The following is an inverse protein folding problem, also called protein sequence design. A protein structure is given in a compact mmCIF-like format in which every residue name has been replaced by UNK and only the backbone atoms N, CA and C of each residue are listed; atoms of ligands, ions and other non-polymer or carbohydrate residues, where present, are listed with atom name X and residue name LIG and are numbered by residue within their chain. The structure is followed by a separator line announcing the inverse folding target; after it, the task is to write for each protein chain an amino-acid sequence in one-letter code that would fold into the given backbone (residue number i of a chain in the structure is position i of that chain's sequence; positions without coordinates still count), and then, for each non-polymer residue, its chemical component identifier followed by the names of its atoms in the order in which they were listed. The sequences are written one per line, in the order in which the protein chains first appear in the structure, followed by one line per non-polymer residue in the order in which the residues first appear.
data_IF_570295319465
#
_entry.id   IF_570295319465
#
_cell.length_a   1.000
_cell.length_b   1.000
_cell.length_c   1.000
_cell.angle_alpha   90.00
_cell.angle_beta   90.00
_cell.angle_gamma   90.00
#
_symmetry.space_group_name_H-M   'P 1'
#
loop_
_entity.id
_entity.type
_entity.pdbx_description
1 polymer ?
#
# COMPACT_ATOMS: atom_id res chain seq x y z
N UNK A 1 2.41 -4.20 -17.38
CA UNK A 1 1.35 -2.98 -17.30
C UNK A 1 2.32 -1.81 -17.34
N UNK A 2 1.67 -1.19 -17.78
CA UNK A 2 2.69 0.25 -18.79
C UNK A 2 2.76 1.61 -16.86
N UNK A 3 4.00 1.44 -16.86
CA UNK A 3 4.39 2.10 -15.75
C UNK A 3 3.87 3.30 -15.92
N UNK A 4 2.80 4.23 -15.66
CA UNK A 4 2.33 6.02 -15.81
C UNK A 4 3.51 6.43 -14.59
N UNK A 5 3.47 7.59 -14.89
CA UNK A 5 4.83 8.34 -14.11
C UNK A 5 4.00 9.96 -14.01
N UNK A 6 2.84 10.38 -14.82
CA UNK A 6 2.47 11.71 -14.98
C UNK A 6 1.05 11.15 -15.19
N UNK A 7 0.37 11.80 -14.25
CA UNK A 7 -1.26 11.67 -13.82
C UNK A 7 -2.01 12.98 -14.26
N UNK A 8 -2.87 13.46 -14.02
CA UNK A 8 -4.09 14.45 -13.89
C UNK A 8 -4.30 14.58 -12.37
N UNK A 9 -4.29 15.96 -11.92
CA UNK A 9 -5.05 16.64 -10.86
C UNK A 9 -6.48 16.57 -10.86
N UNK A 10 -6.58 16.06 -9.82
CA UNK A 10 -8.72 15.95 -9.29
C UNK A 10 -8.96 17.48 -9.48
N UNK A 11 -9.97 17.47 -10.55
CA UNK A 11 -11.00 18.71 -10.42
C UNK A 11 -11.62 18.87 -9.36
N UNK A 12 -12.07 20.42 -9.21
CA UNK A 12 -12.91 20.75 -7.60
C UNK A 12 -14.26 19.77 -8.22
N UNK A 13 -15.15 19.27 -9.40
CA UNK A 13 -15.78 18.85 -9.25
C UNK A 13 -15.74 17.60 -8.66
N UNK A 14 -14.67 16.72 -9.21
CA UNK A 14 -14.27 15.27 -8.45
C UNK A 14 -14.37 15.43 -7.09
N UNK A 15 -13.45 16.84 -6.35
CA UNK A 15 -13.45 16.48 -5.03
C UNK A 15 -14.53 16.78 -4.51
N UNK A 16 -15.48 17.39 -4.73
CA UNK A 16 -16.54 18.24 -4.17
C UNK A 16 -17.76 17.06 -4.26
N UNK A 17 -17.47 15.99 -5.06
CA UNK A 17 -18.85 14.99 -5.50
C UNK A 17 -18.30 13.80 -3.91
N UNK A 18 -17.03 14.02 -3.42
CA UNK A 18 -16.52 13.72 -2.00
C UNK A 18 -16.76 14.84 -0.97
N UNK A 19 -16.65 15.36 -0.96
CA UNK A 19 -15.97 16.46 0.20
C UNK A 19 -16.96 17.77 0.10
N UNK A 20 -17.93 18.14 0.99
CA UNK A 20 -17.89 20.07 0.91
C UNK A 20 -17.19 20.63 0.70
N UNK A 21 -17.80 21.83 0.31
CA UNK A 21 -17.13 22.74 -0.88
C UNK A 21 -16.03 23.54 0.31
N UNK A 22 -16.55 23.61 1.09
CA UNK A 22 -16.28 24.69 2.76
C UNK A 22 -14.69 23.67 2.93
N UNK A 23 -14.24 22.31 2.94
CA UNK A 23 -13.80 21.71 3.58
C UNK A 23 -12.33 21.96 2.08
N UNK A 24 -13.34 22.00 0.56
CA UNK A 24 -12.02 21.58 -0.20
C UNK A 24 -11.23 23.35 -0.51
N UNK A 25 -12.45 23.94 -0.11
CA UNK A 25 -11.48 25.67 0.06
C UNK A 25 -10.69 26.25 1.20
N UNK A 26 -10.93 24.99 2.24
CA UNK A 26 -10.16 25.57 3.20
C UNK A 26 -8.85 24.68 2.84
N UNK A 27 -8.66 23.37 2.40
CA UNK A 27 -7.72 23.06 2.53
C UNK A 27 -6.62 23.71 0.79
N UNK A 28 -7.56 24.04 -0.01
CA UNK A 28 -6.77 24.36 -1.40
C UNK A 28 -6.37 26.12 -0.77
N UNK A 29 -6.93 26.98 0.37
CA UNK A 29 -6.51 28.00 0.61
C UNK A 29 -5.38 28.40 1.85
N UNK A 30 -5.41 27.10 2.69
CA UNK A 30 -4.52 26.32 3.63
C UNK A 30 -2.92 26.68 2.70
N UNK A 31 -2.98 25.34 1.90
CA UNK A 31 -2.09 25.18 0.81
C UNK A 31 -1.38 26.43 -0.33
N UNK A 32 -2.38 27.16 -0.29
CA UNK A 32 -1.79 28.88 -1.22
C UNK A 32 -0.97 29.20 -0.31
N UNK A 33 -1.49 29.32 0.92
CA UNK A 33 -0.67 30.34 2.22
C UNK A 33 1.03 30.04 2.18
N UNK A 34 0.64 28.74 2.28
CA UNK A 34 2.36 28.38 2.77
C UNK A 34 2.91 27.96 0.96
N UNK A 35 2.25 27.84 -0.04
CA UNK A 35 2.87 28.13 -1.25
C UNK A 35 3.18 29.17 -1.42
N UNK A 36 2.89 30.43 -1.10
CA UNK A 36 2.92 31.68 -1.50
C UNK A 36 4.30 32.32 -0.60
N UNK A 37 4.23 31.66 0.82
CA UNK A 37 5.22 32.22 1.87
C UNK A 37 6.38 31.56 1.30
N UNK A 38 6.70 30.33 0.87
CA UNK A 38 7.82 29.53 0.80
C UNK A 38 8.36 29.81 -0.69
N UNK A 39 7.72 30.42 -1.74
CA UNK A 39 8.01 30.92 -3.08
C UNK A 39 8.81 32.43 -2.70
N UNK A 40 8.33 33.46 -1.57
CA UNK A 40 9.07 34.75 -1.27
C UNK A 40 9.65 34.14 -0.18
N UNK A 41 10.30 33.18 0.29
CA UNK A 41 11.21 32.77 0.84
C UNK A 41 12.06 32.51 -0.05
N UNK A 42 12.01 31.59 -1.10
CA UNK A 42 12.80 31.35 -1.85
C UNK A 42 13.99 32.71 -2.29
N UNK A 43 12.51 33.90 -3.23
CA UNK A 43 13.31 35.46 -3.73
C UNK A 43 13.83 36.01 -3.10
N UNK A 44 13.39 36.24 -1.28
CA UNK A 44 14.32 36.53 -0.69
C UNK A 44 15.64 35.96 -0.67
N UNK A 45 15.47 34.52 -0.38
CA UNK A 45 17.30 33.47 -0.53
C UNK A 45 18.30 33.97 -1.98
N UNK A 46 17.28 34.29 -2.72
CA UNK A 46 17.87 34.14 -4.14
C UNK A 46 18.44 35.87 -4.47
N UNK A 47 17.89 37.26 -3.67
CA UNK A 47 18.04 38.29 -3.99
C UNK A 47 19.26 38.71 -4.06
N UNK A 48 20.14 38.97 -5.12
CA UNK A 48 21.18 39.76 -5.13
C UNK A 48 21.82 40.83 -4.01
N UNK A 49 20.44 41.82 -3.82
CA UNK A 49 20.58 42.86 -2.69
C UNK A 49 20.70 41.95 -1.22
N UNK A 50 20.30 41.06 -0.93
CA UNK A 50 20.65 39.89 0.00
C UNK A 50 22.34 40.20 0.48
N UNK A 51 22.94 39.90 -0.75
CA UNK A 51 24.15 38.91 -1.21
C UNK A 51 25.49 40.16 -1.31
N UNK A 52 24.85 41.18 -1.93
CA UNK A 52 25.58 42.40 -2.38
C UNK A 52 26.69 43.05 -0.91
N UNK A 53 27.88 43.02 -0.67
CA UNK A 53 28.34 43.68 0.43
C UNK A 53 28.40 45.29 0.47
N UNK A 54 26.97 45.84 -0.19
CA UNK A 54 26.56 47.40 0.66
C UNK A 54 25.31 47.27 0.91
N UNK A 55 24.74 46.09 1.30
CA UNK A 55 23.68 45.57 2.10
C UNK A 55 23.30 47.06 3.92
N UNK A 56 22.66 48.48 3.52
CA UNK A 56 22.63 48.82 4.30
C UNK A 56 21.66 47.84 5.83
N UNK A 57 22.09 48.17 6.87
CA UNK A 57 21.87 47.50 8.20
C UNK A 57 20.43 47.87 8.06
N UNK A 58 19.82 48.66 7.89
CA UNK A 58 18.25 49.02 7.61
C UNK A 58 18.06 47.79 6.67
N UNK A 59 17.80 47.44 5.51
CA UNK A 59 17.65 46.99 4.58
C UNK A 59 18.00 45.51 4.73
N UNK A 60 19.21 44.94 5.80
CA UNK A 60 19.34 43.81 5.99
C UNK A 60 18.30 43.25 7.33
N UNK A 61 17.82 44.22 8.04
CA UNK A 61 17.22 44.60 9.27
C UNK A 61 15.51 44.05 9.11
N UNK A 62 14.82 44.64 7.90
CA UNK A 62 13.82 44.30 7.30
C UNK A 62 13.36 42.96 6.29
N UNK A 63 14.58 42.76 5.95
CA UNK A 63 14.56 41.23 4.96
C UNK A 63 15.06 39.96 6.12
N UNK A 64 15.33 40.11 7.22
CA UNK A 64 15.30 39.58 8.51
C UNK A 64 13.73 39.53 8.97
N UNK A 65 13.35 40.25 9.41
CA UNK A 65 11.68 40.73 10.10
C UNK A 65 10.96 39.56 8.75
N UNK A 66 10.78 40.33 7.68
CA UNK A 66 10.12 39.58 6.78
C UNK A 66 10.56 37.76 7.02
N UNK A 67 11.68 37.46 6.66
CA UNK A 67 11.67 36.42 6.19
C UNK A 67 11.25 35.15 8.01
N UNK A 68 11.48 35.59 9.25
CA UNK A 68 11.37 35.37 10.23
C UNK A 68 9.61 35.43 10.16
N UNK A 69 8.86 36.19 9.71
CA UNK A 69 7.60 36.28 9.49
C UNK A 69 7.09 35.44 8.46
N UNK A 70 7.78 34.95 7.96
CA UNK A 70 7.59 34.08 6.07
C UNK A 70 7.57 32.23 6.90
N UNK A 71 8.56 32.61 7.92
CA UNK A 71 8.80 31.24 8.31
C UNK A 71 7.75 30.62 9.00
N UNK A 72 6.71 31.40 9.55
CA UNK A 72 5.81 30.94 10.29
C UNK A 72 4.86 30.33 9.48
N UNK A 73 5.08 30.56 8.45
CA UNK A 73 3.81 30.08 7.37
C UNK A 73 5.03 28.97 6.11
N UNK A 74 5.77 28.09 6.73
CA UNK A 74 6.60 27.32 5.98
C UNK A 74 5.81 25.70 6.07
N UNK A 75 5.00 25.57 6.88
CA UNK A 75 3.81 24.74 7.32
C UNK A 75 3.05 25.25 7.86
N UNK A 76 2.18 23.82 8.28
CA UNK A 76 0.68 24.62 8.59
C UNK A 76 0.45 22.82 9.42
N UNK A 77 1.01 22.57 10.76
CA UNK A 77 -0.04 21.37 11.39
C UNK A 77 -1.94 21.64 11.86
N UNK A 78 -2.54 20.83 11.37
CA UNK A 78 -3.85 20.94 11.58
C UNK A 78 -4.15 19.93 12.59
N UNK A 79 -3.91 19.51 12.93
CA UNK A 79 -4.46 18.04 13.47
C UNK A 79 -3.45 17.35 14.57
N UNK A 80 -1.87 17.64 14.60
CA UNK A 80 -0.98 16.91 15.49
C UNK A 80 -0.40 15.98 14.90
N UNK A 81 -0.84 15.17 13.17
CA UNK A 81 -0.13 14.46 12.85
C UNK A 81 -0.56 14.66 11.12
N UNK A 82 -1.07 15.63 11.11
CA UNK A 82 -1.43 16.01 9.39
C UNK A 82 -0.65 17.53 8.97
N UNK A 83 0.48 17.40 7.95
CA UNK A 83 0.73 18.71 7.78
C UNK A 83 0.91 18.97 7.09
N UNK A 84 0.38 20.52 6.64
CA UNK A 84 0.69 21.35 5.25
C UNK A 84 1.78 22.28 4.89
N UNK A 85 2.78 21.24 3.94
CA UNK A 85 3.78 21.65 3.40
C UNK A 85 3.61 22.24 1.85
N UNK A 86 4.56 23.03 1.39
CA UNK A 86 5.03 23.85 0.15
C UNK A 86 4.45 22.57 -0.89
N UNK A 87 4.62 21.75 -0.72
CA UNK A 87 3.78 20.58 -2.02
C UNK A 87 2.89 19.77 -1.67
N UNK A 88 2.06 19.98 -0.38
CA UNK A 88 0.93 19.07 -0.34
C UNK A 88 0.03 19.52 -0.91
N UNK A 89 -0.65 20.64 -2.15
CA UNK A 89 -1.68 20.42 -3.03
C UNK A 89 -1.38 19.51 -4.23
N UNK A 90 -0.53 20.08 -4.59
CA UNK A 90 -0.07 19.73 -5.51
C UNK A 90 0.65 17.79 -5.93
N UNK A 91 0.47 17.29 -5.07
CA UNK A 91 0.38 15.95 -4.13
C UNK A 91 -1.00 15.49 -3.77
N UNK A 92 -1.60 16.15 -2.73
CA UNK A 92 -3.13 15.83 -3.11
C UNK A 92 -4.19 15.62 -4.14
N UNK A 93 -4.01 16.50 -4.80
CA UNK A 93 -4.65 16.68 -5.97
C UNK A 93 -4.14 15.84 -6.90
N UNK A 94 -2.66 15.36 -6.86
CA UNK A 94 -2.49 14.28 -7.76
C UNK A 94 -2.76 12.99 -7.51
N UNK A 95 -2.76 12.93 -6.00
CA UNK A 95 -2.93 11.41 -5.36
C UNK A 95 -4.78 10.89 -5.82
N UNK A 96 -5.72 12.20 -5.58
CA UNK A 96 -6.95 11.84 -5.69
C UNK A 96 -7.03 12.25 -7.61
N UNK A 97 -6.38 12.74 -7.94
CA UNK A 97 -6.48 12.46 -9.80
C UNK A 97 -6.04 11.37 -10.40
N UNK A 98 -5.06 10.31 -9.58
CA UNK A 98 -4.64 9.67 -10.64
C UNK A 98 -5.72 8.13 -10.07
N UNK A 99 -6.48 8.23 -8.82
CA UNK A 99 -7.32 7.48 -8.51
C UNK A 99 -8.65 7.38 -9.98
N UNK A 100 -9.21 8.90 -10.10
CA UNK A 100 -9.82 9.00 -10.83
C UNK A 100 -9.33 8.32 -12.14
N UNK A 101 -8.52 8.67 -12.70
CA UNK A 101 -7.74 8.43 -13.70
C UNK A 101 -8.01 6.34 -13.72
N UNK A 102 -7.38 6.01 -12.86
CA UNK A 102 -7.65 4.60 -13.02
C UNK A 102 -8.67 4.09 -12.76
N UNK A 103 -9.90 4.89 -12.49
CA UNK A 103 -11.21 4.24 -12.85
C UNK A 103 -11.19 4.72 -14.02
N UNK A 104 -11.17 5.39 -14.80
CA UNK A 104 -11.57 5.55 -16.00
C UNK A 104 -10.69 4.40 -16.99
N UNK A 105 -9.44 4.15 -16.50
CA UNK A 105 -8.87 2.86 -17.42
C UNK A 105 -9.62 1.95 -17.20
N UNK A 106 -9.99 1.45 -15.82
CA UNK A 106 -10.99 0.50 -16.14
C UNK A 106 -11.71 0.46 -16.48
N UNK A 107 -12.55 1.02 -16.09
CA UNK A 107 -13.96 1.23 -16.63
C UNK A 107 -14.27 1.47 -18.57
N UNK A 108 -12.97 2.09 -18.86
CA UNK A 108 -13.46 1.79 -20.54
C UNK A 108 -12.80 0.44 -21.15
N UNK A 109 -12.05 -0.14 -20.29
CA UNK A 109 -11.61 -1.24 -20.56
C UNK A 109 -10.17 -1.19 -20.85
N UNK A 110 -9.58 0.22 -20.83
CA UNK A 110 -8.15 0.74 -20.99
C UNK A 110 -7.09 -0.50 -20.32
N UNK A 111 -7.27 -1.34 -19.01
CA UNK A 111 -6.88 -2.41 -18.46
C UNK A 111 -7.83 -2.70 -17.77
N UNK A 112 -7.52 -4.09 -16.90
CA UNK A 112 -8.27 -4.80 -16.21
C UNK A 112 -7.99 -4.64 -15.31
N UNK A 113 -7.01 -4.09 -14.91
CA UNK A 113 -6.96 -3.55 -12.53
C UNK A 113 -5.90 -2.57 -12.80
N UNK A 114 -6.27 -1.62 -11.72
CA UNK A 114 -5.25 -0.51 -11.32
C UNK A 114 -4.34 -0.63 -9.70
N UNK A 115 -3.51 -0.10 -9.92
CA UNK A 115 -2.90 -0.01 -8.42
C UNK A 115 -2.05 1.45 -8.67
N UNK A 116 -2.39 2.60 -7.70
CA UNK A 116 -2.12 3.77 -7.55
C UNK A 116 -1.09 4.21 -6.27
N UNK A 117 0.27 4.04 -6.62
CA UNK A 117 0.96 4.10 -5.69
C UNK A 117 1.14 5.81 -5.48
N UNK A 118 0.43 6.34 -4.79
CA UNK A 118 0.29 7.91 -4.20
C UNK A 118 0.40 8.41 -2.94
N UNK A 119 0.61 9.26 -3.12
CA UNK A 119 0.78 10.45 -1.28
C UNK A 119 0.35 11.69 -1.79
N UNK A 120 -0.75 12.45 -0.65
CA UNK A 120 -0.52 11.75 0.84
C UNK A 120 -2.04 10.76 0.62
N UNK A 121 -1.89 9.81 1.98
CA UNK A 121 -3.17 8.82 1.99
C UNK A 121 -4.57 9.38 2.13
N UNK A 122 -5.61 9.28 2.15
CA UNK A 122 -7.01 9.56 1.81
C UNK A 122 -8.22 9.03 2.81
N UNK A 123 -8.28 7.74 3.17
CA UNK A 123 -9.60 7.33 3.71
C UNK A 123 -9.98 7.82 4.98
N UNK A 124 -8.74 8.64 5.93
CA UNK A 124 -9.34 9.55 7.05
C UNK A 124 -10.00 10.59 6.80
N UNK A 125 -9.76 11.15 5.38
CA UNK A 125 -10.59 12.66 5.17
C UNK A 125 -11.85 12.36 4.99
N UNK A 126 -12.28 13.02 6.45
CA UNK A 126 -13.94 13.07 6.28
C UNK A 126 -14.36 14.41 5.12
N UNK A 127 -15.59 14.35 4.91
CA UNK A 127 -16.34 14.76 3.81
C UNK A 127 -16.16 16.36 4.35
N UNK A 128 -15.96 16.72 5.28
CA UNK A 128 -15.41 18.07 6.48
C UNK A 128 -14.42 17.93 6.93
N UNK A 129 -13.54 17.68 7.17
CA UNK A 129 -12.56 17.55 7.64
C UNK A 129 -11.43 16.72 7.08
N UNK A 130 -9.78 17.29 7.35
CA UNK A 130 -8.84 17.02 7.22
C UNK A 130 -8.08 15.72 8.21
N UNK A 131 -7.56 14.58 8.39
CA UNK A 131 -6.63 14.09 9.46
C UNK A 131 -6.18 13.16 9.30
N UNK A 132 -5.19 12.75 9.90
CA UNK A 132 -4.99 11.21 10.04
C UNK A 132 -3.74 11.35 8.78
N UNK A 133 -3.04 12.20 8.12
CA UNK A 133 -2.12 12.39 6.84
C UNK A 133 -3.29 12.44 5.90
N UNK A 134 -4.50 12.84 6.02
CA UNK A 134 -5.12 12.52 5.09
C UNK A 134 -5.97 14.01 4.48
N UNK A 135 -5.52 14.72 3.34
CA UNK A 135 -6.58 16.10 2.91
C UNK A 135 -7.73 15.51 1.79
N UNK A 136 -7.81 14.87 0.93
CA UNK A 136 -8.72 13.91 0.32
C UNK A 136 -9.10 12.95 0.14
N UNK A 137 -10.03 12.42 0.36
CA UNK A 137 -9.93 10.45 0.15
C UNK A 137 -10.32 10.73 -1.49
N UNK A 138 -9.07 9.83 -1.81
CA UNK A 138 -8.55 9.63 -2.74
C UNK A 138 -9.56 8.20 -2.89
N UNK A 139 -9.77 7.30 -2.34
CA UNK A 139 -10.36 6.42 -2.88
C UNK A 139 -11.97 6.78 -2.91
N UNK A 140 -12.30 7.21 -2.38
CA UNK A 140 -13.95 8.24 -2.26
C UNK A 140 -14.30 8.80 -3.00
N UNK A 141 -13.19 9.70 -3.14
CA UNK A 141 -13.32 10.42 -4.49
C UNK A 141 -13.42 9.91 -5.84
N UNK A 142 -12.66 8.84 -6.08
CA UNK A 142 -12.85 7.56 -7.26
C UNK A 142 -13.95 6.90 -7.37
N UNK A 143 -14.63 6.30 -5.99
CA UNK A 143 -15.77 6.11 -5.81
C UNK A 143 -16.74 6.82 -6.75
N UNK A 144 -17.13 8.12 -6.39
CA UNK A 144 -18.34 9.28 -6.56
C UNK A 144 -17.76 9.17 -8.16
N UNK A 145 -16.56 9.47 -8.38
CA UNK A 145 -16.65 9.71 -10.22
C UNK A 145 -16.50 8.38 -10.57
N UNK A 146 -16.83 6.72 -10.44
CA UNK A 146 -17.46 6.25 -10.86
C UNK A 146 -18.64 5.88 -10.73
N UNK A 147 -19.67 6.58 -9.85
CA UNK A 147 -21.03 6.48 -10.05
C UNK A 147 -21.35 7.84 -10.59
N UNK A 148 -20.85 8.84 -10.40
CA UNK A 148 -21.18 9.57 -11.72
C UNK A 148 -20.79 10.41 -12.79
N UNK A 149 -19.39 9.78 -13.16
CA UNK A 149 -19.04 9.87 -14.38
C UNK A 149 -19.27 8.45 -15.46
N UNK A 150 -19.30 6.92 -14.85
CA UNK A 150 -19.58 6.32 -15.34
C UNK A 150 -20.69 5.77 -15.18
N UNK A 151 -21.73 5.81 -14.50
CA UNK A 151 -23.12 6.01 -14.28
C UNK A 151 -22.93 4.03 -13.58
N UNK A 152 -22.09 4.10 -12.57
CA UNK A 152 -21.30 2.44 -12.28
C UNK A 152 -22.83 2.51 -10.40
N UNK A 153 -23.59 1.55 -10.98
CA UNK A 153 -24.95 1.68 -9.55
C UNK A 153 -24.62 1.19 -8.29
N UNK A 154 -23.37 0.66 -8.22
CA UNK A 154 -22.74 -0.42 -6.71
C UNK A 154 -21.43 -0.38 -7.04
N UNK A 155 -20.40 0.25 -6.03
CA UNK A 155 -19.24 0.30 -6.22
C UNK A 155 -18.70 -0.18 -4.50
N UNK A 156 -18.02 -1.52 -4.01
CA UNK A 156 -17.47 -1.81 -3.28
C UNK A 156 -16.12 -1.23 -2.85
N UNK A 157 -15.68 -0.72 -1.37
CA UNK A 157 -14.77 -0.04 -1.23
C UNK A 157 -14.32 -1.61 0.26
N UNK A 158 -13.16 -2.33 -0.56
CA UNK A 158 -12.53 -2.72 1.11
C UNK A 158 -11.70 -2.13 1.37
N UNK A 159 -11.31 -2.39 2.83
CA UNK A 159 -10.25 -1.41 3.37
C UNK A 159 -9.68 -2.18 4.10
N UNK A 160 -8.27 -2.79 3.83
CA UNK A 160 -7.24 -3.79 4.41
C UNK A 160 -6.19 -2.83 5.59
N UNK A 161 -6.42 -1.84 5.52
CA UNK A 161 -5.52 -0.64 6.03
C UNK A 161 -5.49 -1.02 7.73
N UNK A 162 -4.83 -0.81 8.66
CA UNK A 162 -4.92 -1.59 9.95
C UNK A 162 -5.44 -0.22 10.52
N UNK A 163 -5.86 0.65 10.12
CA UNK A 163 -6.70 2.02 10.90
C UNK A 163 -8.08 1.75 9.86
N UNK A 164 -8.47 2.21 11.37
CA UNK A 164 -10.43 2.51 10.06
C UNK A 164 -10.43 3.86 9.20
N UNK A 165 -10.56 3.48 8.27
CA UNK A 165 -11.04 4.17 7.33
C UNK A 165 -12.36 5.56 7.39
N UNK A 166 -12.47 6.04 8.83
CA UNK A 166 -13.22 6.63 9.16
C UNK A 166 -14.15 7.82 8.13
N UNK A 167 -13.54 8.81 6.87
CA UNK A 167 -13.60 9.06 6.28
C UNK A 167 -14.30 8.70 5.11
N UNK A 168 -14.33 7.35 4.62
CA UNK A 168 -14.92 6.36 3.84
C UNK A 168 -16.22 5.90 4.41
N UNK A 169 -16.39 5.57 5.64
CA UNK A 169 -16.98 4.95 6.42
C UNK A 169 -18.48 6.14 6.57
N UNK A 170 -17.94 7.54 6.76
CA UNK A 170 -19.05 8.45 6.97
C UNK A 170 -19.84 9.20 5.06
N UNK A 171 -18.74 8.81 4.58
CA UNK A 171 -19.57 8.80 3.24
C UNK A 171 -20.78 8.09 2.94
N UNK A 172 -20.31 6.57 3.37
CA UNK A 172 -20.78 5.27 2.85
C UNK A 172 -22.15 4.92 3.62
N UNK A 173 -22.36 5.92 4.93
CA UNK A 173 -23.05 6.03 5.54
C UNK A 173 -24.35 7.19 5.15
N UNK A 174 -23.92 8.13 4.26
CA UNK A 174 -24.95 8.88 3.74
C UNK A 174 -26.07 8.54 3.05
N UNK A 175 -27.23 8.72 3.22
CA UNK A 175 -28.59 8.36 2.75
C UNK A 175 -28.83 8.07 1.11
N UNK A 176 -28.12 9.02 0.50
CA UNK A 176 -27.23 8.93 -0.89
C UNK A 176 -26.63 7.81 -1.35
N UNK A 177 -26.08 6.87 -0.31
CA UNK A 177 -25.16 6.11 -0.92
C UNK A 177 -25.47 4.72 -0.07
N UNK A 178 -26.35 4.60 0.48
CA UNK A 178 -26.74 3.28 1.53
C UNK A 178 -26.95 2.07 0.50
N UNK A 179 -27.84 2.40 -0.63
CA UNK A 179 -27.57 1.13 -1.85
C UNK A 179 -26.78 1.33 -3.08
N UNK A 180 -25.60 2.30 -2.78
CA UNK A 180 -24.70 2.65 -4.37
C UNK A 180 -23.45 2.39 -3.93
N UNK A 181 -22.87 2.41 -2.44
CA UNK A 181 -21.75 2.33 -2.18
C UNK A 181 -21.46 1.25 -0.77
N UNK A 182 -20.78 0.39 -0.82
CA UNK A 182 -20.56 -0.65 0.17
C UNK A 182 -19.12 -0.45 0.89
N UNK A 183 -19.25 -0.45 1.87
CA UNK A 183 -17.94 -0.05 3.04
C UNK A 183 -17.75 -1.52 3.57
N UNK A 184 -16.40 -1.84 3.31
CA UNK A 184 -15.73 -3.00 4.32
C UNK A 184 -14.64 -2.33 4.68
N UNK A 185 -14.18 -2.83 6.02
CA UNK A 185 -12.90 -2.47 7.07
C UNK A 185 -12.42 -3.72 7.73
N UNK A 186 -11.27 -3.72 7.42
CA UNK A 186 -10.76 -4.91 8.49
C UNK A 186 -9.48 -4.03 9.27
N UNK A 187 -9.84 -3.42 10.60
CA UNK A 187 -9.17 -2.63 11.49
C UNK A 187 -8.46 -2.78 12.46
N UNK A 188 -7.43 -2.62 12.88
CA UNK A 188 -7.51 -2.86 14.68
C UNK A 188 -8.49 -2.00 15.93
N UNK A 189 -8.82 -2.39 16.15
CA UNK A 189 -10.23 -2.39 16.98
C UNK A 189 -9.94 -0.83 17.83
N UNK A 190 -10.40 -0.28 18.15
CA UNK A 190 -11.04 0.46 19.19
C UNK A 190 -9.90 0.92 20.43
N UNK A 191 -8.99 1.03 21.08
CA UNK A 191 -8.95 2.65 21.09
C UNK A 191 -7.52 2.81 19.76
N UNK A 192 -7.38 1.85 18.98
CA UNK A 192 -6.17 2.70 18.17
C UNK A 192 -7.06 3.45 17.45
N UNK A 193 -6.27 3.91 16.67
CA UNK A 193 -6.29 5.81 15.95
C UNK A 193 -7.09 5.32 14.64
N UNK A 194 -8.44 5.98 14.25
CA UNK A 194 -9.08 7.04 14.74
C UNK A 194 -10.17 6.86 15.80
N UNK A 195 -10.20 5.86 16.66
CA UNK A 195 -10.94 5.51 17.75
C UNK A 195 -12.44 5.08 17.65
N UNK A 196 -12.73 4.53 16.37
CA UNK A 196 -14.04 4.53 15.47
C UNK A 196 -13.92 3.12 14.64
N UNK A 197 -15.21 2.78 14.34
CA UNK A 197 -15.35 1.68 13.08
C UNK A 197 -16.00 0.21 13.95
N UNK A 198 -16.30 0.82 15.29
CA UNK A 198 -17.19 -0.66 16.25
C UNK A 198 -17.86 -1.63 14.89
N UNK A 199 -17.84 -2.51 15.31
CA UNK A 199 -18.95 -3.44 14.13
C UNK A 199 -20.00 -3.57 14.69
N UNK A 200 -20.30 -3.25 16.30
CA UNK A 200 -21.73 -3.27 16.68
C UNK A 200 -22.42 -2.11 15.67
N UNK A 201 -21.42 -1.33 15.03
CA UNK A 201 -22.40 0.15 14.43
C UNK A 201 -22.45 -0.25 12.68
N UNK A 202 -22.19 -1.95 12.38
CA UNK A 202 -22.20 -2.23 11.10
C UNK A 202 -24.01 -1.85 10.40
N UNK A 203 -24.60 -1.39 9.13
CA UNK A 203 -25.49 -1.16 8.47
C UNK A 203 -25.24 -1.99 7.53
N UNK A 204 -26.71 -1.99 6.40
CA UNK A 204 -26.40 -3.07 5.37
C UNK A 204 -25.43 -2.57 4.02
N UNK A 205 -25.02 -1.28 4.15
CA UNK A 205 -23.92 -1.15 3.37
C UNK A 205 -22.46 -0.39 4.15
N UNK A 206 -22.25 -1.18 5.72
CA UNK A 206 -21.04 -0.59 6.30
C UNK A 206 -20.56 -2.21 7.27
N UNK A 207 -19.40 -2.72 6.73
CA UNK A 207 -19.13 -3.70 7.50
C UNK A 207 -17.55 -3.71 8.39
N UNK A 208 -17.66 -3.16 9.24
CA UNK A 208 -16.47 -3.10 10.00
C UNK A 208 -16.35 -4.52 10.80
N UNK A 209 -15.27 -4.65 10.15
CA UNK A 209 -14.58 -6.28 10.88
C UNK A 209 -13.35 -5.76 11.80
N UNK A 210 -13.59 -6.21 13.51
CA UNK A 210 -12.56 -5.33 14.43
C UNK A 210 -11.29 -6.37 14.44
N UNK A 211 -9.76 -6.06 14.24
CA UNK A 211 -8.92 -7.00 14.65
C UNK A 211 -8.36 -6.51 15.64
N UNK A 212 -8.08 -7.70 16.54
CA UNK A 212 -7.28 -7.54 18.14
C UNK A 212 -5.91 -7.20 17.96
N UNK A 213 -5.20 -6.78 18.93
CA UNK A 213 -3.99 -6.71 18.75
C UNK A 213 -3.06 -8.51 18.69
N UNK A 214 -2.37 -7.98 18.08
CA UNK A 214 -1.47 -9.51 18.17
C UNK A 214 -2.12 -10.66 16.89
N UNK A 215 -3.35 -9.96 16.78
CA UNK A 215 -3.91 -10.68 15.35
C UNK A 215 -2.66 -11.59 14.29
N UNK A 216 -3.41 -12.82 14.48
CA UNK A 216 -2.34 -13.62 13.54
C UNK A 216 -3.28 -13.24 12.08
N UNK A 217 -1.78 -13.97 11.01
CA UNK A 217 -2.16 -14.46 9.58
C UNK A 217 -3.48 -15.25 9.77
N UNK A 218 -3.78 -16.65 10.49
CA UNK A 218 -4.77 -17.11 10.51
C UNK A 218 -6.25 -16.32 10.70
N UNK A 219 -6.04 -16.42 11.88
CA UNK A 219 -7.26 -15.36 12.73
C UNK A 219 -7.97 -14.20 11.52
N UNK A 220 -6.89 -13.08 11.41
CA UNK A 220 -7.21 -12.26 9.79
C UNK A 220 -7.99 -13.24 8.51
N UNK A 221 -7.72 -14.34 8.42
CA UNK A 221 -8.14 -15.08 7.43
C UNK A 221 -9.02 -15.64 7.23
N UNK A 222 -9.55 -16.18 8.46
CA UNK A 222 -10.80 -16.53 9.03
C UNK A 222 -11.89 -15.41 9.05
N UNK A 223 -11.35 -14.33 9.87
CA UNK A 223 -12.67 -13.30 9.39
C UNK A 223 -12.95 -12.74 8.34
N UNK A 224 -11.54 -12.74 7.73
CA UNK A 224 -11.91 -12.09 5.72
C UNK A 224 -12.73 -13.15 5.66
N UNK A 225 -12.43 -14.39 5.89
CA UNK A 225 -13.55 -15.85 4.79
C UNK A 225 -14.84 -15.57 5.17
N UNK A 226 -15.27 -15.25 6.74
CA UNK A 226 -16.58 -15.13 7.05
C UNK A 226 -17.56 -14.14 7.34
N UNK A 227 -16.73 -12.79 7.24
CA UNK A 227 -17.08 -11.30 7.44
C UNK A 227 -17.45 -10.89 5.79
N UNK A 228 -16.36 -10.65 5.48
CA UNK A 228 -15.97 -9.87 4.21
C UNK A 228 -16.02 -10.52 3.38
N UNK A 229 -15.91 -11.69 2.66
CA UNK A 229 -16.28 -12.43 1.29
C UNK A 229 -17.61 -12.23 1.28
N UNK A 230 -18.60 -13.30 2.58
CA UNK A 230 -20.33 -13.04 1.91
C UNK A 230 -20.64 -12.01 1.92
N UNK A 231 -20.33 -10.53 2.25
CA UNK A 231 -21.52 -9.52 2.29
C UNK A 231 -20.63 -8.61 1.33
N UNK A 232 -19.29 -8.92 0.55
CA UNK A 232 -18.74 -8.25 -0.50
C UNK A 232 -19.57 -9.18 -2.07
N UNK A 233 -19.66 -10.56 -1.96
CA UNK A 233 -20.82 -11.66 -2.64
C UNK A 233 -22.31 -10.84 -3.02
N UNK A 234 -22.52 -10.80 -1.62
CA UNK A 234 -24.11 -10.58 -1.37
C UNK A 234 -24.25 -9.10 -2.13
N UNK A 235 -23.44 -8.38 -2.30
CA UNK A 235 -23.24 -6.71 -2.40
C UNK A 235 -23.32 -6.58 -4.10
N UNK A 236 -22.67 -7.71 -4.84
CA UNK A 236 -22.36 -7.97 -6.41
C UNK A 236 -22.29 -6.84 -6.80
N UNK A 237 -21.01 -5.92 -6.09
CA UNK A 237 -20.23 -4.78 -6.73
C UNK A 237 -20.47 -5.04 -8.76
N UNK A 238 -20.43 -3.61 -8.97
CA UNK A 238 -19.83 -3.37 -10.30
C UNK A 238 -18.54 -2.81 -10.29
N UNK A 239 -18.12 -2.11 -9.57
CA UNK A 239 -16.46 -1.92 -9.91
C UNK A 239 -16.22 -1.92 -8.25
N UNK A 240 -15.02 -2.78 -7.96
CA UNK A 240 -14.05 -2.77 -6.70
C UNK A 240 -13.40 -1.57 -6.41
N UNK A 241 -13.31 -1.45 -5.22
CA UNK A 241 -12.02 -0.49 -4.77
C UNK A 241 -11.64 -0.92 -3.50
N UNK A 242 -9.83 -0.37 -3.66
CA UNK A 242 -9.80 -1.58 -2.45
C UNK A 242 -8.22 -0.07 -1.81
N UNK A 243 -8.98 -0.21 -0.71
CA UNK A 243 -7.94 1.18 0.21
C UNK A 243 -7.03 -0.05 0.63
N UNK A 244 -5.62 0.01 -0.49
CA UNK A 244 -4.36 -0.56 -0.07
C UNK A 244 -3.41 0.22 1.32
N UNK A 245 -3.99 0.03 2.17
CA UNK A 245 -2.96 0.20 3.24
C UNK A 245 -2.03 -0.98 3.85
N UNK A 246 -0.80 -1.03 4.03
CA UNK A 246 0.24 -1.91 4.45
C UNK A 246 0.73 -1.97 5.84
N UNK A 247 -0.10 -0.56 6.48
CA UNK A 247 0.54 -1.18 8.02
C UNK A 247 0.08 -2.11 8.96
N UNK A 248 -0.55 -3.12 8.60
CA UNK A 248 -1.13 -3.77 9.30
C UNK A 248 -0.27 -4.93 9.70
N UNK A 249 1.14 -4.94 8.72
CA UNK A 249 2.58 -5.52 8.95
C UNK A 249 3.02 -5.41 10.01
N UNK A 250 3.42 -6.96 10.34
CA UNK A 250 4.07 -6.79 11.75
C UNK A 250 5.32 -5.78 12.42
N UNK A 251 5.94 -5.33 11.24
CA UNK A 251 7.28 -4.84 11.48
C UNK A 251 6.94 -3.28 10.99
N UNK A 252 6.02 -3.06 11.02
CA UNK A 252 4.99 -1.57 11.16
C UNK A 252 4.43 -0.93 12.44
N UNK A 253 5.25 0.22 12.70
CA UNK A 253 5.24 0.61 14.31
C UNK A 253 3.64 1.14 14.88
N UNK A 254 2.41 1.06 13.62
CA UNK A 254 2.02 2.30 14.15
C UNK A 254 0.22 1.19 14.97
N UNK A 255 0.45 0.20 14.34
CA UNK A 255 -0.19 -0.64 15.03
C UNK A 255 0.52 -1.84 15.47
N UNK A 256 -0.80 -3.16 16.19
CA UNK A 256 -0.07 -4.44 16.48
C UNK A 256 -0.74 -5.26 15.71
N UNK A 257 -1.75 -5.07 14.56
CA UNK A 257 -1.76 -6.55 13.80
C UNK A 257 -0.62 -7.08 13.42
N UNK A 258 -0.05 -8.37 12.96
CA UNK A 258 0.85 -9.36 12.65
C UNK A 258 0.96 -9.99 11.68
N UNK A 259 -0.20 -9.11 10.35
CA UNK A 259 0.09 -9.66 8.96
C UNK A 259 1.72 -9.83 8.40
N UNK A 260 1.92 -10.41 7.41
CA UNK A 260 2.62 -10.73 6.76
C UNK A 260 2.58 -10.03 5.04
N UNK A 261 3.56 -10.03 4.25
CA UNK A 261 3.83 -9.55 2.68
C UNK A 261 2.61 -10.61 2.33
N UNK A 262 2.70 -12.39 2.48
CA UNK A 262 1.87 -13.27 2.05
C UNK A 262 0.30 -12.97 2.31
N UNK A 263 -0.19 -12.48 3.59
CA UNK A 263 -1.29 -12.28 3.72
C UNK A 263 -2.02 -11.13 2.97
N UNK A 264 -0.90 -10.21 2.26
CA UNK A 264 -1.52 -9.21 1.28
C UNK A 264 -1.72 -9.52 0.07
N UNK A 265 -0.60 -10.26 -0.43
CA UNK A 265 -0.96 -11.32 -1.64
C UNK A 265 -2.38 -12.36 -1.35
N UNK A 266 -2.62 -12.71 -0.31
CA UNK A 266 -3.39 -13.86 0.10
C UNK A 266 -5.01 -13.18 -0.28
N UNK A 267 -5.08 -12.05 0.74
CA UNK A 267 -6.35 -11.16 0.56
C UNK A 267 -6.76 -10.42 -1.20
N UNK A 268 -5.69 -9.70 -1.50
CA UNK A 268 -5.81 -9.59 -2.43
C UNK A 268 -6.50 -10.50 -3.54
N UNK A 269 -5.51 -11.59 -3.55
CA UNK A 269 -6.03 -12.87 -4.67
C UNK A 269 -7.96 -13.22 -4.25
N UNK A 270 -7.99 -13.02 -2.99
CA UNK A 270 -9.62 -13.57 -2.91
C UNK A 270 -10.27 -12.39 -3.52
N UNK A 271 -9.57 -11.05 -3.19
CA UNK A 271 -10.79 -10.03 -3.60
C UNK A 271 -10.75 -10.07 -5.36
N UNK A 272 -9.72 -10.29 -6.38
CA UNK A 272 -9.81 -11.08 -7.25
C UNK A 272 -10.36 -11.74 -8.25
N UNK A 273 -10.68 -12.71 -7.24
CA UNK A 273 -11.64 -13.94 -7.34
C UNK A 273 -12.94 -13.58 -7.62
N UNK A 274 -13.24 -12.84 -6.13
CA UNK A 274 -14.63 -12.32 -6.34
C UNK A 274 -14.92 -11.55 -6.87
N UNK A 275 -13.74 -9.98 -7.64
CA UNK A 275 -14.25 -9.49 -8.34
C UNK A 275 -14.40 -10.04 -9.78
N UNK A 276 -13.80 -10.80 -10.16
CA UNK A 276 -14.01 -11.32 -11.68
C UNK A 276 -15.11 -11.89 -11.59
N UNK A 277 -15.89 -12.96 -10.75
CA UNK A 277 -17.03 -13.88 -10.54
C UNK A 277 -18.38 -12.63 -10.83
N UNK A 278 -18.02 -10.96 -10.40
CA UNK A 278 -19.13 -9.91 -9.94
C UNK A 278 -19.33 -9.21 -10.86
N UNK A 279 -17.87 -8.41 -10.92
CA UNK A 279 -17.33 -7.07 -11.54
C UNK A 279 -16.72 -7.30 -12.90
N UNK A 280 -16.58 -8.70 -13.32
CA UNK A 280 -15.72 -8.69 -14.31
C UNK A 280 -14.01 -8.56 -14.20
N UNK A 281 -13.85 -8.64 -13.19
CA UNK A 281 -11.87 -8.38 -12.20
C UNK A 281 -11.72 -6.96 -12.92
N UNK A 282 -12.87 -6.00 -12.54
CA UNK A 282 -12.71 -4.65 -12.55
C UNK A 282 -12.16 -4.07 -11.02
N UNK A 283 -11.45 -3.71 -10.85
CA UNK A 283 -10.62 -3.21 -9.68
C UNK A 283 -9.50 -1.83 -9.46
N UNK A 284 -9.98 -1.32 -8.91
CA UNK A 284 -8.41 -0.11 -8.67
C UNK A 284 -8.20 -0.35 -6.90
N UNK A 285 -7.01 -0.29 -6.87
CA UNK A 285 -6.33 -0.14 -5.55
C UNK A 285 -5.86 1.38 -5.47
N UNK A 286 -5.83 1.86 -4.26
CA UNK A 286 -4.99 2.88 -3.88
C UNK A 286 -4.18 3.03 -2.72
N UNK A 287 -2.61 3.32 -2.80
CA UNK A 287 -2.14 3.18 -1.12
C UNK A 287 -2.72 4.11 -0.43
N UNK A 288 -3.09 3.76 0.61
CA UNK A 288 -3.09 4.42 1.69
C UNK A 288 -2.02 4.26 2.83
N UNK A 289 -2.22 3.74 4.13
CA UNK A 289 -0.66 3.55 4.86
C UNK A 289 -0.03 2.71 4.21
N UNK A 290 0.66 2.07 5.52
CA UNK A 290 2.37 1.73 5.44
C UNK A 290 3.14 2.81 5.63
N UNK A 291 4.00 3.10 7.28
CA UNK A 291 4.15 4.15 7.40
C UNK A 291 5.71 3.97 7.33
N UNK A 292 6.88 4.10 7.08
CA UNK A 292 7.72 4.91 7.14
C UNK A 292 7.99 6.17 8.13
N UNK A 293 7.47 6.01 9.52
CA UNK A 293 7.72 7.61 10.03
C UNK A 293 8.86 8.76 9.89
N UNK A 294 8.64 9.54 8.79
CA UNK A 294 9.25 10.51 8.92
C UNK A 294 9.34 11.46 9.86
N UNK A 295 9.80 11.30 11.10
CA UNK A 295 10.11 11.58 12.24
C UNK A 295 11.72 11.28 12.87
N UNK A 296 12.41 12.20 13.12
CA UNK A 296 13.86 12.63 13.45
C UNK A 296 14.40 10.69 14.34
N UNK A 297 13.83 9.79 14.34
CA UNK A 297 14.39 8.53 14.99
C UNK A 297 14.71 7.76 14.50
N UNK A 298 16.16 7.45 14.34
CA UNK A 298 16.77 6.33 14.27
C UNK A 298 16.50 5.78 12.84
N UNK A 299 17.56 5.78 11.74
CA UNK A 299 17.89 5.58 10.56
C UNK A 299 18.11 3.89 10.06
N UNK A 300 18.00 3.39 11.73
CA UNK A 300 17.71 1.50 11.69
C UNK A 300 16.57 0.99 11.41
N UNK A 301 15.37 1.67 12.57
CA UNK A 301 14.23 1.53 12.15
C UNK A 301 13.38 1.76 10.99
N UNK A 302 13.47 2.75 9.82
CA UNK A 302 13.55 3.36 8.77
C UNK A 302 13.64 2.27 7.70
N UNK A 303 14.54 1.66 7.65
CA UNK A 303 15.07 0.74 6.54
C UNK A 303 14.04 -0.65 6.54
N UNK A 304 13.49 -1.42 7.88
CA UNK A 304 12.62 -2.31 8.26
C UNK A 304 11.11 -2.34 7.40
N UNK A 305 11.15 -0.58 7.87
CA UNK A 305 9.53 -0.54 7.86
C UNK A 305 9.57 -0.32 6.07
N UNK A 306 10.73 0.58 5.36
CA UNK A 306 10.08 0.60 4.01
C UNK A 306 10.18 -0.57 3.39
N UNK A 307 10.72 -1.93 4.11
CA UNK A 307 10.71 -2.99 3.47
C UNK A 307 9.64 -3.87 3.73
N UNK A 308 9.00 -3.49 4.60
CA UNK A 308 7.63 -4.25 4.88
C UNK A 308 6.76 -3.70 4.21
N UNK A 309 6.87 -2.16 4.32
CA UNK A 309 5.86 -1.87 3.44
C UNK A 309 6.22 -1.95 1.35
N UNK A 310 7.14 -2.29 0.85
CA UNK A 310 7.87 -2.73 -0.39
C UNK A 310 7.09 -3.96 -0.33
N UNK A 311 7.65 -4.86 0.42
CA UNK A 311 7.70 -6.26 0.27
C UNK A 311 5.87 -6.38 0.25
N UNK A 312 4.87 -5.89 1.15
CA UNK A 312 3.41 -5.53 0.82
C UNK A 312 2.84 -5.29 -0.05
N UNK A 313 3.30 -4.30 -0.51
CA UNK A 313 3.03 -3.55 -1.75
C UNK A 313 3.36 -5.01 -3.29
N UNK A 314 4.61 -4.96 -2.95
CA UNK A 314 5.12 -5.70 -4.05
C UNK A 314 4.25 -7.35 -4.28
N UNK A 315 3.95 -7.75 -3.27
CA UNK A 315 2.81 -8.80 -2.82
C UNK A 315 1.32 -8.73 -3.23
N UNK A 316 1.05 -6.91 -2.87
CA UNK A 316 -0.17 -7.03 -3.95
C UNK A 316 -0.56 -6.41 -5.11
N UNK A 317 0.53 -5.95 -5.79
CA UNK A 317 0.72 -6.35 -7.13
C UNK A 317 0.85 -7.33 -7.68
N UNK A 318 1.76 -8.05 -7.32
CA UNK A 318 2.24 -9.72 -7.82
C UNK A 318 0.42 -9.82 -7.70
N UNK A 319 -0.15 -10.25 -6.56
CA UNK A 319 -1.19 -10.80 -6.69
C UNK A 319 -2.53 -10.06 -7.69
N UNK A 320 -2.51 -9.04 -7.67
CA UNK A 320 -3.47 -8.31 -8.85
C UNK A 320 -2.93 -8.88 -10.11
N UNK A 321 -1.44 -9.52 -10.72
CA UNK A 321 -1.27 -9.13 -12.04
C UNK A 321 -1.36 -10.96 -12.53
N UNK A 322 -1.52 -11.55 -11.13
CA UNK A 322 -1.13 -13.01 -11.31
C UNK A 322 -2.43 -14.12 -11.36
N UNK A 323 -3.26 -13.23 -10.89
CA UNK A 323 -4.42 -13.69 -10.75
C UNK A 323 -5.91 -13.43 -11.55
N UNK A 324 -5.69 -12.38 -12.54
CA UNK A 324 -6.25 -11.93 -13.50
C UNK A 324 -6.02 -12.92 -14.73
N UNK A 325 -4.87 -13.17 -15.14
CA UNK A 325 -4.53 -14.41 -15.99
C UNK A 325 -5.44 -15.80 -15.92
N UNK A 326 -5.24 -16.48 -14.93
CA UNK A 326 -5.60 -17.10 -14.52
C UNK A 326 -7.31 -17.63 -14.69
N UNK A 327 -8.22 -16.52 -14.64
CA UNK A 327 -9.40 -15.99 -15.04
C UNK A 327 -10.34 -16.43 -16.20
N UNK A 328 -8.90 -15.97 -16.94
CA UNK A 328 -9.69 -16.01 -18.94
C UNK A 328 -9.68 -17.36 -19.10
N UNK A 329 -9.18 -18.14 -18.67
CA UNK A 329 -8.39 -19.06 -18.92
C UNK A 329 -9.66 -20.86 -18.85
N UNK A 330 -10.28 -20.67 -17.58
CA UNK A 330 -11.49 -21.61 -16.95
C UNK A 330 -12.80 -21.13 -18.24
N UNK A 331 -12.10 -21.99 -19.71
CA UNK A 331 -13.71 -22.33 -20.21
C UNK A 331 -12.80 -24.30 -21.07
N UNK A 332 -11.93 -24.44 -20.34
CA UNK A 332 -11.66 -26.22 -20.60
C UNK A 332 -11.73 -26.77 -18.85
N UNK A 333 -12.72 -27.82 -18.83
CA UNK A 333 -13.16 -28.57 -17.47
C UNK A 333 -12.01 -28.77 -16.74
N UNK A 334 -12.06 -28.38 -15.42
CA UNK A 334 -11.20 -28.99 -14.25
C UNK A 334 -12.27 -29.19 -13.40
N UNK A 335 -12.17 -30.10 -12.53
CA UNK A 335 -13.35 -30.68 -11.72
C UNK A 335 -12.39 -29.77 -10.39
N UNK A 336 -13.22 -29.04 -9.69
CA UNK A 336 -13.03 -28.57 -8.39
C UNK A 336 -13.05 -30.22 -7.38
N UNK A 337 -11.41 -30.20 -7.33
CA UNK A 337 -11.23 -31.35 -6.23
C UNK A 337 -11.23 -30.43 -4.58
N UNK A 338 -12.31 -30.63 -4.24
CA UNK A 338 -12.53 -30.26 -2.45
C UNK A 338 -11.16 -31.21 -2.05
N UNK A 339 -10.66 -29.84 -1.03
CA UNK A 339 -9.75 -30.83 0.34
C UNK A 339 -10.81 -30.38 1.23
N UNK A 340 -11.82 -31.10 1.60
CA UNK A 340 -11.74 -31.70 2.83
C UNK A 340 -10.76 -31.51 3.70
N UNK A 341 -10.18 -31.23 4.97
CA UNK A 341 -9.34 -31.73 5.52
C UNK A 341 -10.03 -32.06 6.65
N UNK A 342 -10.80 -33.36 6.60
CA UNK A 342 -11.07 -34.48 7.95
C UNK A 342 -9.92 -35.37 8.13
N UNK A 343 -8.79 -34.63 9.42
CA UNK A 343 -7.95 -35.48 9.88
C UNK A 343 -7.70 -34.71 11.26
N UNK A 344 -8.90 -34.68 11.68
CA UNK A 344 -8.23 -34.36 12.97
C UNK A 344 -7.71 -35.96 13.82
N UNK A 345 -6.57 -36.38 13.74
CA UNK A 345 -5.78 -37.48 14.85
C UNK A 345 -4.35 -37.51 14.65
N UNK A 346 -3.54 -37.03 15.08
CA UNK A 346 -2.63 -37.61 15.74
C UNK A 346 -1.36 -36.10 15.89
N UNK A 347 -1.64 -35.81 16.92
CA UNK A 347 -0.53 -34.59 17.11
C UNK A 347 0.59 -35.29 17.15
N UNK A 348 1.68 -34.71 16.15
CA UNK A 348 3.18 -35.01 16.13
C UNK A 348 3.41 -33.30 16.26
N UNK A 349 3.92 -32.43 17.54
CA UNK A 349 4.68 -31.63 17.53
C UNK A 349 5.86 -31.61 16.24
N UNK A 350 5.90 -31.20 15.38
CA UNK A 350 6.71 -30.67 14.50
C UNK A 350 7.53 -29.32 15.15
N UNK A 351 8.65 -29.72 15.38
CA UNK A 351 9.46 -28.51 15.77
C UNK A 351 9.37 -27.49 14.51
N UNK A 352 9.32 -26.24 15.36
CA UNK A 352 9.14 -25.06 14.34
C UNK A 352 10.87 -24.65 13.64
N UNK A 353 11.13 -24.97 12.96
CA UNK A 353 12.22 -24.93 11.58
C UNK A 353 12.01 -23.90 10.81
N UNK A 354 11.52 -23.03 10.83
CA UNK A 354 10.82 -22.45 9.81
C UNK A 354 12.17 -22.20 8.40
N UNK A 355 12.26 -22.98 7.51
CA UNK A 355 12.49 -23.06 6.37
C UNK A 355 11.73 -22.18 5.41
N UNK A 356 11.88 -20.89 5.15
CA UNK A 356 10.66 -20.47 3.87
C UNK A 356 10.79 -21.53 2.62
N UNK A 357 9.51 -21.53 2.17
CA UNK A 357 9.70 -23.07 1.19
C UNK A 357 9.88 -22.79 -0.45
N UNK A 358 10.61 -21.81 -0.61
CA UNK A 358 11.40 -20.97 -1.72
C UNK A 358 12.41 -20.39 -0.87
N UNK A 359 13.71 -20.61 -2.04
CA UNK A 359 14.82 -19.60 -1.37
C UNK A 359 15.07 -18.99 -2.86
N UNK A 360 15.06 -17.87 -3.16
CA UNK A 360 15.29 -17.09 -4.68
C UNK A 360 16.89 -16.69 -4.29
N UNK A 361 17.83 -16.79 -4.99
CA UNK A 361 19.47 -16.61 -5.10
C UNK A 361 20.27 -16.55 -6.39
N UNK A 362 20.89 -15.50 -6.78
CA UNK A 362 21.28 -15.13 -7.77
C UNK A 362 22.80 -15.16 -7.81
N UNK A 363 23.06 -15.85 -8.34
CA UNK A 363 24.36 -16.49 -8.83
C UNK A 363 25.51 -15.62 -9.59
N UNK A 364 26.50 -15.56 -9.50
CA UNK A 364 27.50 -14.59 -10.01
C UNK A 364 29.10 -15.27 -10.19
N UNK A 365 29.87 -15.43 -11.07
CA UNK A 365 31.22 -15.16 -11.15
C UNK A 365 31.77 -14.09 -11.12
N UNK A 366 33.09 -13.93 -10.52
CA UNK A 366 33.69 -12.74 -10.40
C UNK A 366 34.38 -12.34 -12.52
N UNK A 367 34.47 -13.42 -12.77
CA UNK A 367 34.81 -13.33 -14.45
C UNK A 367 33.88 -13.16 -15.30
N UNK A 368 32.10 -13.75 -15.06
CA UNK A 368 31.12 -13.44 -15.70
C UNK A 368 30.60 -12.22 -15.41
N UNK A 369 30.30 -11.52 -16.12
CA UNK A 369 29.35 -9.86 -15.76
C UNK A 369 28.05 -10.08 -16.09
N UNK A 370 27.74 -11.67 -16.00
CA UNK A 370 26.26 -11.83 -15.53
C UNK A 370 25.86 -12.43 -14.58
N UNK A 371 24.99 -11.85 -14.05
CA UNK A 371 24.21 -12.59 -13.27
C UNK A 371 22.77 -13.67 -13.38
N UNK A 372 22.99 -14.56 -12.80
CA UNK A 372 21.69 -15.62 -12.91
C UNK A 372 21.02 -15.73 -11.99
N UNK A 373 19.45 -15.43 -11.48
CA UNK A 373 18.88 -15.75 -10.34
C UNK A 373 18.54 -17.30 -10.93
N UNK A 374 17.85 -17.91 -9.81
CA UNK A 374 17.58 -19.51 -9.66
C UNK A 374 16.35 -19.47 -7.97
N UNK A 375 15.36 -19.93 -8.45
CA UNK A 375 14.63 -20.09 -7.18
C UNK A 375 14.49 -21.48 -6.80
N UNK A 376 15.07 -21.91 -5.67
CA UNK A 376 15.14 -22.84 -4.99
C UNK A 376 13.89 -23.38 -4.49
N UNK A 377 13.30 -24.85 -4.13
CA UNK A 377 12.16 -24.92 -3.21
C UNK A 377 12.24 -26.57 -2.90
N UNK A 378 10.93 -26.21 -1.89
CA UNK A 378 11.54 -27.36 -0.84
C UNK A 378 12.24 -27.97 0.10
N UNK A 379 12.16 -29.02 0.86
CA UNK A 379 13.58 -28.96 2.11
C UNK A 379 14.50 -28.79 1.99
N UNK A 380 15.31 -28.03 2.67
CA UNK A 380 17.09 -27.70 2.60
C UNK A 380 18.05 -28.32 2.02
N UNK A 381 17.67 -29.43 2.01
CA UNK A 381 18.15 -30.71 1.51
C UNK A 381 18.03 -31.19 -0.23
N UNK A 382 16.82 -30.41 -0.74
CA UNK A 382 16.16 -30.46 -1.62
C UNK A 382 16.96 -29.00 -2.73
N UNK A 383 16.97 -28.02 -1.74
CA UNK A 383 17.30 -26.63 -2.09
C UNK A 383 18.76 -26.96 -2.08
N UNK A 384 19.29 -27.32 -1.37
CA UNK A 384 20.75 -27.68 -1.69
C UNK A 384 21.22 -28.41 -2.93
N UNK A 385 20.68 -29.37 -3.16
CA UNK A 385 20.50 -29.97 -4.88
C UNK A 385 20.41 -28.80 -5.77
N UNK A 386 19.61 -28.32 -5.71
CA UNK A 386 18.68 -28.01 -6.73
C UNK A 386 19.58 -26.61 -7.10
N UNK A 387 20.57 -25.84 -6.02
CA UNK A 387 21.68 -24.81 -6.04
C UNK A 387 23.25 -25.55 -6.24
N UNK A 388 23.26 -26.36 -6.10
CA UNK A 388 25.01 -27.14 -6.66
C UNK A 388 24.43 -27.44 -7.89
N UNK A 389 23.38 -27.89 -8.45
CA UNK A 389 23.25 -28.11 -10.31
C UNK A 389 22.96 -26.84 -11.05
N UNK A 390 22.06 -25.79 -10.19
CA UNK A 390 22.32 -24.59 -10.62
C UNK A 390 24.28 -23.89 -11.00
N UNK A 391 24.82 -24.32 -9.70
CA UNK A 391 26.48 -23.51 -9.99
C UNK A 391 27.12 -24.55 -10.70
N UNK A 392 26.77 -25.79 -10.93
CA UNK A 392 27.41 -26.21 -12.44
C UNK A 392 26.98 -25.95 -13.63
N UNK A 393 25.91 -25.94 -13.47
CA UNK A 393 25.00 -25.62 -14.74
C UNK A 393 25.04 -23.86 -15.30
N UNK A 394 24.59 -23.40 -14.40
CA UNK A 394 25.14 -21.89 -14.58
C UNK A 394 26.19 -21.15 -14.72
N UNK A 395 27.12 -21.32 -13.58
CA UNK A 395 28.61 -21.02 -13.56
C UNK A 395 29.67 -22.00 -14.26
N UNK A 396 29.44 -22.75 -14.43
CA UNK A 396 30.28 -23.80 -14.92
C UNK A 396 31.35 -24.11 -13.54
N UNK A 397 30.84 -24.45 -12.23
CA UNK A 397 31.72 -24.09 -11.02
C UNK A 397 32.25 -25.75 -10.80
N UNK A 398 33.55 -25.58 -10.86
CA UNK A 398 34.22 -26.63 -11.11
C UNK A 398 34.25 -27.30 -9.36
N UNK A 399 34.40 -28.20 -8.73
CA UNK A 399 34.74 -28.94 -7.59
C UNK A 399 35.59 -28.58 -6.23
N UNK A 400 36.86 -27.79 -6.75
CA UNK A 400 37.22 -26.70 -6.57
C UNK A 400 37.44 -25.72 -5.18
N UNK A 401 36.04 -25.02 -5.79
CA UNK A 401 35.32 -23.76 -5.95
C UNK A 401 34.25 -23.34 -5.11
N UNK A 402 34.38 -22.52 -4.13
CA UNK A 402 32.78 -22.64 -3.29
C UNK A 402 32.33 -21.40 -3.54
N UNK A 403 31.09 -21.47 -3.27
CA UNK A 403 29.72 -20.24 -3.09
C UNK A 403 30.36 -19.77 -1.52
N UNK A 404 30.73 -17.92 -1.94
CA UNK A 404 30.62 -17.41 -0.87
C UNK A 404 28.78 -16.09 -0.89
N UNK A 405 28.88 -15.63 0.50
CA UNK A 405 27.79 -14.37 0.33
C UNK A 405 28.75 -13.13 0.27
N UNK A 406 28.46 -11.74 -0.05
CA UNK A 406 28.86 -11.00 -0.04
C UNK A 406 30.07 -10.61 0.96
N UNK A 407 29.47 -11.28 2.16
CA UNK A 407 30.10 -10.95 3.47
C UNK A 407 31.81 -12.05 3.74
N UNK A 408 31.90 -12.63 2.39
CA UNK A 408 32.78 -13.91 2.96
C UNK A 408 32.37 -15.00 3.27
N UNK A 409 31.19 -15.00 3.56
CA UNK A 409 30.61 -16.49 4.72
C UNK A 409 30.30 -17.59 3.29
N UNK A 410 31.11 -18.60 3.45
CA UNK A 410 30.93 -19.97 2.66
C UNK A 410 29.60 -20.74 2.90
N UNK A 411 28.80 -20.86 1.40
CA UNK A 411 27.62 -21.64 1.75
C UNK A 411 27.95 -23.19 0.97
N UNK A 412 28.68 -23.83 2.28
CA UNK A 412 28.57 -25.58 1.74
C UNK A 412 27.67 -26.78 2.51
N UNK A 413 26.32 -26.25 2.98
CA UNK A 413 25.64 -27.50 2.97
C UNK A 413 23.95 -26.96 3.17
N UNK A 414 23.20 -27.45 3.09
CA UNK A 414 21.95 -27.47 3.33
C UNK A 414 21.51 -26.98 4.90
N UNK A 415 22.39 -26.62 5.82
CA UNK A 415 21.89 -25.89 7.11
C UNK A 415 22.84 -24.77 6.46
N UNK A 416 23.72 -24.11 5.81
CA UNK A 416 24.07 -23.41 5.42
C UNK A 416 22.80 -22.16 4.58
N UNK A 417 22.19 -23.00 3.85
CA UNK A 417 21.30 -22.26 3.40
C UNK A 417 20.15 -21.60 4.07
N UNK A 418 19.46 -22.33 5.57
CA UNK A 418 18.88 -21.45 6.43
C UNK A 418 19.19 -20.36 6.77
N UNK A 419 20.32 -20.04 6.63
CA UNK A 419 21.57 -18.40 7.12
C UNK A 419 21.23 -17.81 6.37
N UNK A 420 20.85 -18.04 4.97
CA UNK A 420 20.87 -17.25 3.57
C UNK A 420 19.35 -16.03 3.74
N UNK A 421 19.32 -15.34 3.29
CA UNK A 421 17.96 -14.27 3.13
C UNK A 421 17.59 -14.43 1.49
N UNK A 422 16.52 -14.26 1.14
CA UNK A 422 16.06 -14.51 -0.34
C UNK A 422 16.62 -13.35 -1.04
N UNK A 423 16.63 -13.04 -2.32
CA UNK A 423 18.15 -12.31 -3.09
C UNK A 423 19.49 -12.17 -2.96
N UNK A 424 20.01 -12.82 -2.07
CA UNK A 424 21.29 -12.93 -1.63
C UNK A 424 21.92 -13.18 -3.18
N UNK A 425 23.05 -12.42 -3.60
CA UNK A 425 24.10 -12.74 -4.27
C UNK A 425 25.39 -13.26 -4.02
N UNK A 426 25.34 -15.26 -4.50
CA UNK A 426 26.41 -15.97 -3.99
C UNK A 426 27.51 -15.97 -5.44
N UNK A 427 28.53 -15.68 -4.82
CA UNK A 427 29.91 -15.32 -5.59
C UNK A 427 30.97 -16.44 -5.18
N UNK A 428 30.85 -17.09 -6.84
CA UNK A 428 31.54 -18.20 -7.16
C UNK A 428 33.13 -17.86 -7.00
N UNK A 429 33.83 -18.29 -5.94
CA UNK A 429 35.52 -18.16 -5.80
C UNK A 429 36.20 -19.38 -5.85
#
# INVERSE_FOLDING_TARGET
MPHITTFPAATLEQLHAFHTPLHVNAVLKWCGKIERSMDELDRIATDPRATAGNVTAFLSAILSTRRDTLLQYSSLDIDGDTTIMRYTREAALHAAGAACAAVDAVMTGACANAFCAVRPPGHHAEPHKAMGFCFFNNIGVAAMHAIAGHGVQRVAIVDFDVHHGNGTDTKARTPDMAHRLLYISTHQKPPCFPNSGHAIRNSSNVCNVEMDAATSSSAFRSKFRTEVEPTLRAFAPNLLLISAGFDAHRDDPMANVNLMADDFYWVTCRLVRIASAVCQGRIVSVLEGGTSIVGFCVLRYYRYHLRALADSAEAHIRALAEAVPILNHENEQDQIVSIESDLCDSVQVLSITDHPPSLRVTLSSLQLKKLKSVLLTGSADAQWTQLCVAAKTKLNMKKTQKLRTKRGAVVESADALLTLHNDVVLYMS
#
